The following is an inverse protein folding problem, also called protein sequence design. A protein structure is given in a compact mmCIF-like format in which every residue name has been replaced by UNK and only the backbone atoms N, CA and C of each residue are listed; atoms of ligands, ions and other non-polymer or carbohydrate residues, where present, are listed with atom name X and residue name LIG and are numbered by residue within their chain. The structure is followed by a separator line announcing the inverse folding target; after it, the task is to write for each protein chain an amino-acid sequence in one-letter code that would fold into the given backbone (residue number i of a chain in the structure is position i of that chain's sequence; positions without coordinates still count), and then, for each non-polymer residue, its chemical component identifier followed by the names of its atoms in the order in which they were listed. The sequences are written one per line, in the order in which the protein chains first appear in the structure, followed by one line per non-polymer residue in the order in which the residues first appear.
data_IF_375735510600
#
_entry.id   IF_375735510600
#
_cell.length_a   1.000
_cell.length_b   1.000
_cell.length_c   1.000
_cell.angle_alpha   90.00
_cell.angle_beta   90.00
_cell.angle_gamma   90.00
#
_symmetry.space_group_name_H-M   'P 1'
#
loop_
_entity.id
_entity.type
_entity.pdbx_description
1 polymer ?
#
# COMPACT_ATOMS: atom_id res chain seq x y z
N UNK A 1 9.71 9.40 -14.16
CA UNK A 1 7.94 9.07 -13.95
C UNK A 1 7.99 7.38 -13.74
N UNK A 2 8.14 6.95 -14.41
CA UNK A 2 7.88 5.42 -14.22
C UNK A 2 8.73 4.40 -13.12
N UNK A 3 9.79 5.38 -12.37
CA UNK A 3 10.94 4.95 -11.70
C UNK A 3 10.00 5.08 -10.11
N UNK A 4 9.38 6.51 -9.76
CA UNK A 4 8.67 6.81 -9.01
C UNK A 4 7.36 5.73 -8.76
N UNK A 5 6.76 5.37 -9.84
CA UNK A 5 5.17 4.36 -9.52
C UNK A 5 6.21 3.05 -8.94
N UNK A 6 6.98 2.59 -9.55
CA UNK A 6 7.59 1.25 -9.12
C UNK A 6 7.69 1.20 -7.76
N UNK A 7 8.44 2.36 -7.63
CA UNK A 7 9.55 2.64 -5.92
C UNK A 7 7.98 2.83 -4.80
N UNK A 8 6.95 3.29 -5.42
CA UNK A 8 5.47 3.01 -4.93
C UNK A 8 4.91 1.74 -4.60
N UNK A 9 4.94 0.89 -5.48
CA UNK A 9 4.64 -0.14 -5.38
C UNK A 9 5.52 -1.46 -4.51
N UNK A 10 6.83 -1.13 -4.36
CA UNK A 10 7.55 -1.40 -3.82
C UNK A 10 7.48 -1.00 -1.83
N UNK A 11 7.08 0.12 -2.17
CA UNK A 11 6.73 0.98 -0.54
C UNK A 11 5.27 -0.12 0.15
N UNK A 12 4.48 -0.24 -1.05
CA UNK A 12 3.22 -0.74 -0.92
C UNK A 12 3.25 -2.01 -0.39
N UNK A 13 4.20 -2.87 -0.95
CA UNK A 13 4.56 -4.15 -0.42
C UNK A 13 5.50 -3.90 0.76
N UNK A 14 6.34 -3.27 0.89
CA UNK A 14 7.04 -3.11 2.64
C UNK A 14 5.52 -2.98 3.70
N UNK A 15 4.69 -1.65 3.52
CA UNK A 15 3.50 -1.61 4.32
C UNK A 15 3.11 -3.21 4.23
N UNK A 16 2.50 -3.56 3.28
CA UNK A 16 1.83 -4.94 3.63
C UNK A 16 2.40 -6.11 4.34
N UNK A 17 3.55 -6.28 4.39
CA UNK A 17 4.89 -7.07 4.97
C UNK A 17 4.94 -6.80 6.40
N UNK A 18 4.91 -5.02 6.76
CA UNK A 18 4.69 -4.39 7.97
C UNK A 18 3.50 -4.44 8.84
N UNK A 19 2.54 -4.94 8.00
CA UNK A 19 0.89 -4.57 8.56
C UNK A 19 0.38 -3.03 9.09
N UNK A 20 1.60 -2.23 8.15
CA UNK A 20 0.97 -0.60 8.27
C UNK A 20 0.11 -0.72 6.94
N UNK A 21 -0.53 0.38 7.59
CA UNK A 21 -1.75 1.00 7.04
C UNK A 21 -1.18 1.98 5.65
N UNK A 22 -1.35 2.16 4.74
CA UNK A 22 -0.93 2.75 3.42
C UNK A 22 -1.80 3.87 2.52
N UNK A 23 -2.89 3.65 3.31
CA UNK A 23 -3.39 4.32 2.49
C UNK A 23 -4.39 5.90 3.06
N UNK A 24 -4.09 6.88 2.71
CA UNK A 24 -4.79 8.02 3.05
C UNK A 24 -6.50 8.26 2.85
N UNK A 25 -7.16 8.10 3.79
CA UNK A 25 -9.10 8.06 3.71
C UNK A 25 -9.25 9.41 2.88
N UNK A 26 -8.56 10.56 3.15
CA UNK A 26 -8.95 12.15 2.70
C UNK A 26 -8.36 12.14 1.33
N UNK A 27 -7.54 11.33 0.39
CA UNK A 27 -7.77 11.20 -1.16
C UNK A 27 -8.42 9.61 -1.76
N UNK A 28 -8.74 9.13 -0.66
CA UNK A 28 -9.08 7.16 -1.28
C UNK A 28 -10.64 7.39 -1.49
N UNK A 29 -11.14 8.50 -0.28
CA UNK A 29 -12.70 8.38 0.17
C UNK A 29 -13.04 6.94 0.89
N UNK A 30 -11.97 6.74 1.22
CA UNK A 30 -11.95 5.22 2.59
C UNK A 30 -12.79 5.76 3.53
N UNK A 31 -13.54 4.49 4.23
CA UNK A 31 -14.31 5.11 5.64
C UNK A 31 -12.54 5.03 6.55
N UNK A 32 -12.03 4.05 6.04
CA UNK A 32 -10.86 4.24 7.49
C UNK A 32 -9.34 4.05 6.95
N UNK A 33 -8.11 4.14 7.82
CA UNK A 33 -7.03 3.30 7.25
C UNK A 33 -7.19 1.98 6.88
N UNK A 34 -6.19 1.64 6.03
CA UNK A 34 -6.77 0.33 5.65
C UNK A 34 -4.74 0.09 5.30
N UNK A 35 -4.57 -1.41 5.66
CA UNK A 35 -3.55 -1.95 4.72
C UNK A 35 -3.65 -2.06 3.43
N UNK A 36 -2.77 -1.88 2.34
CA UNK A 36 -3.34 -2.42 0.81
C UNK A 36 -2.12 -3.31 0.33
N UNK A 37 -2.74 -4.37 -0.10
CA UNK A 37 -1.98 -5.25 -0.79
C UNK A 37 -2.51 -6.92 -0.03
N UNK A 38 -2.00 -8.48 -0.91
CA UNK A 38 -2.36 -9.26 -0.63
C UNK A 38 -0.70 -10.60 -0.53
N UNK A 39 -0.70 -11.33 0.44
CA UNK A 39 0.57 -11.81 0.52
C UNK A 39 -0.12 -13.19 -0.19
N UNK A 40 0.41 -13.57 -1.21
CA UNK A 40 0.37 -15.15 -1.75
C UNK A 40 1.42 -15.55 -1.58
N UNK A 41 0.93 -16.77 -0.63
CA UNK A 41 2.70 -17.71 -0.32
C UNK A 41 2.13 -18.90 -1.22
N UNK A 42 2.59 -19.57 -1.61
CA UNK A 42 2.35 -20.98 -2.64
C UNK A 42 2.42 -22.16 -1.55
#
# INVERSE_FOLDING_TARGET
ADWLEAVAFAWLAKQCLNQQTANLPAVTGATGRRILGAIYQH
#
